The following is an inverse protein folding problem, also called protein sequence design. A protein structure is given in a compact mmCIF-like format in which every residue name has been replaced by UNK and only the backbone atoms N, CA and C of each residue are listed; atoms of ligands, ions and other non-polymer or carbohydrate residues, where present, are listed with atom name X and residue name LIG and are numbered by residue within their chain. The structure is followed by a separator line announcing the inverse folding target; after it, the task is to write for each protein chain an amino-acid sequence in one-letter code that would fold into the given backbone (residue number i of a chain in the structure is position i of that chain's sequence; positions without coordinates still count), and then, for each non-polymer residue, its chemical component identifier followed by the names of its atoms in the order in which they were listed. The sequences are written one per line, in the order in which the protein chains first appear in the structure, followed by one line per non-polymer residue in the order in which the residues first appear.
data_IF_508061966388
#
_entry.id   IF_508061966388
#
_cell.length_a   1.000
_cell.length_b   1.000
_cell.length_c   1.000
_cell.angle_alpha   90.00
_cell.angle_beta   90.00
_cell.angle_gamma   90.00
#
_symmetry.space_group_name_H-M   'P 1'
#
loop_
_entity.id
_entity.type
_entity.pdbx_description
1 polymer ?
#
# COMPACT_ATOMS: atom_id res chain seq x y z
N UNK A 1 0.03 10.33 -4.24
CA UNK A 1 0.88 10.31 -3.42
C UNK A 1 2.15 9.32 -4.09
N UNK A 2 3.12 9.62 -3.66
CA UNK A 2 4.57 9.74 -3.70
C UNK A 2 4.98 8.14 -2.93
N UNK A 3 5.33 7.30 -3.74
CA UNK A 3 6.18 5.74 -3.11
C UNK A 3 7.86 6.29 -3.28
N UNK A 4 8.04 6.37 -2.32
CA UNK A 4 9.46 6.74 -2.61
C UNK A 4 10.54 5.73 -2.13
N UNK A 5 10.68 4.14 -2.54
CA UNK A 5 11.71 3.37 -2.58
C UNK A 5 11.28 2.37 -3.07
N UNK A 6 12.27 1.58 -4.54
CA UNK A 6 12.13 0.92 -4.85
C UNK A 6 13.64 -0.11 -4.51
N UNK A 7 13.27 -1.15 -3.48
CA UNK A 7 14.38 -2.24 -2.91
C UNK A 7 14.51 -3.15 -4.61
N UNK A 8 15.06 -2.99 -5.19
CA UNK A 8 15.60 -4.56 -6.30
C UNK A 8 16.71 -5.30 -5.93
N UNK A 9 15.75 -6.21 -5.16
CA UNK A 9 16.58 -7.52 -4.76
C UNK A 9 16.69 -9.11 -6.21
N UNK A 10 17.81 -9.43 -6.44
CA UNK A 10 17.48 -10.36 -7.42
C UNK A 10 16.50 -11.15 -7.54
N UNK A 11 15.52 -11.67 -6.48
CA UNK A 11 14.60 -13.11 -6.37
C UNK A 11 13.67 -11.93 -6.02
N UNK A 12 13.00 -10.94 -5.87
CA UNK A 12 12.00 -10.66 -5.42
C UNK A 12 11.79 -9.36 -5.38
N UNK A 13 10.69 -8.36 -5.87
CA UNK A 13 10.35 -6.90 -5.69
C UNK A 13 9.52 -6.67 -4.69
N UNK A 14 9.91 -6.01 -3.19
CA UNK A 14 8.85 -5.52 -2.19
C UNK A 14 9.01 -3.90 -2.34
N UNK A 15 7.89 -3.67 -2.30
CA UNK A 15 6.41 -2.72 -1.69
C UNK A 15 6.83 -1.89 -0.55
N UNK A 16 8.11 -1.59 -0.01
CA UNK A 16 8.54 -1.14 1.46
C UNK A 16 7.33 -0.41 2.04
N UNK A 17 7.14 -0.46 3.45
CA UNK A 17 6.38 0.31 4.30
C UNK A 17 7.11 1.10 4.81
N UNK A 18 6.69 1.87 4.41
CA UNK A 18 7.19 3.25 5.15
C UNK A 18 8.23 3.26 6.46
N UNK A 19 8.80 4.01 6.57
CA UNK A 19 9.44 4.32 7.98
C UNK A 19 8.45 4.88 9.27
N UNK A 20 7.32 5.38 8.96
CA UNK A 20 6.22 5.08 10.15
C UNK A 20 5.74 3.91 9.88
N UNK A 21 5.28 3.08 8.86
CA UNK A 21 5.01 1.97 9.38
C UNK A 21 5.71 1.21 10.56
N UNK A 22 7.03 1.02 9.90
CA UNK A 22 8.03 0.47 11.31
C UNK A 22 7.89 0.99 12.05
N UNK A 23 8.23 2.47 12.43
CA UNK A 23 8.13 2.60 13.52
C UNK A 23 6.86 2.72 14.18
N UNK A 24 5.51 2.30 13.54
CA UNK A 24 4.08 2.21 14.44
C UNK A 24 4.13 0.89 14.89
N UNK A 25 4.61 -0.28 14.12
CA UNK A 25 4.74 -1.43 14.11
C UNK A 25 5.78 -1.66 15.58
N UNK A 26 6.89 -1.25 15.93
CA UNK A 26 7.56 -1.15 16.89
C UNK A 26 6.57 -0.80 18.31
N UNK A 27 5.98 0.33 17.91
CA UNK A 27 5.74 1.43 19.14
C UNK A 27 4.17 -0.09 19.44
N UNK A 28 3.57 -0.63 18.65
CA UNK A 28 2.73 -1.40 18.54
C UNK A 28 3.07 -2.86 19.79
N UNK A 29 4.19 -3.18 19.30
CA UNK A 29 4.84 -4.25 19.68
C UNK A 29 5.67 -4.38 21.24
N UNK A 30 6.07 -3.31 21.56
CA UNK A 30 6.85 -2.88 22.70
C UNK A 30 5.09 -2.56 23.85
N UNK A 31 4.21 -1.95 23.17
CA UNK A 31 3.32 -2.17 24.05
C UNK A 31 1.57 -2.73 23.98
N UNK A 32 1.93 -3.92 23.49
CA UNK A 32 1.61 -5.33 23.52
C UNK A 32 1.58 -5.86 25.07
N UNK A 33 0.46 -5.46 25.78
CA UNK A 33 0.81 -5.76 27.19
C UNK A 33 0.76 -4.72 28.22
N UNK A 34 0.93 -3.74 28.06
CA UNK A 34 0.64 -2.12 28.37
C UNK A 34 -0.79 -1.86 28.56
N UNK A 35 -1.46 -1.88 29.95
CA UNK A 35 -2.48 -1.79 29.83
C UNK A 35 -3.08 -0.14 30.08
N UNK A 36 -2.27 0.84 30.03
CA UNK A 36 -2.17 1.91 29.73
C UNK A 36 -2.37 2.76 28.52
N UNK A 37 -3.34 2.77 27.96
CA UNK A 37 -3.84 3.05 26.61
C UNK A 37 -3.93 4.38 26.34
N UNK A 38 -3.93 5.07 27.66
CA UNK A 38 -4.10 6.63 27.16
C UNK A 38 -2.05 7.08 26.61
N UNK A 39 -1.62 6.49 27.54
CA UNK A 39 0.17 6.45 26.73
C UNK A 39 0.72 5.89 25.54
N UNK A 40 -0.13 5.06 25.15
CA UNK A 40 -0.11 4.10 23.85
C UNK A 40 -0.89 5.21 22.96
N UNK A 41 -1.78 5.65 23.01
CA UNK A 41 -2.48 6.42 22.20
C UNK A 41 -1.59 8.10 22.23
N UNK A 42 -1.05 8.30 22.94
CA UNK A 42 -0.16 9.28 22.97
C UNK A 42 0.92 9.15 21.87
N UNK A 43 1.85 8.05 22.29
CA UNK A 43 2.67 7.40 21.33
C UNK A 43 2.30 7.29 20.16
N UNK A 44 1.60 6.99 19.26
CA UNK A 44 0.67 6.50 18.39
C UNK A 44 0.55 7.86 17.76
N UNK A 45 -0.03 9.13 18.62
CA UNK A 45 -0.12 10.62 17.81
C UNK A 45 1.16 10.66 17.42
N UNK A 46 2.64 10.60 18.53
CA UNK A 46 3.42 11.12 18.55
C UNK A 46 4.22 10.54 16.93
N UNK A 47 3.75 9.64 16.58
CA UNK A 47 4.24 8.76 15.27
C UNK A 47 3.47 8.88 14.26
N UNK A 48 2.01 9.48 14.47
CA UNK A 48 1.41 10.47 13.53
C UNK A 48 2.03 11.80 12.63
N UNK A 49 2.71 12.54 13.85
CA UNK A 49 3.16 13.72 13.52
C UNK A 49 3.84 13.79 12.88
N UNK A 50 4.96 12.34 13.16
CA UNK A 50 6.44 12.54 12.91
C UNK A 50 6.28 12.05 11.62
N UNK A 51 5.59 11.04 11.19
CA UNK A 51 5.07 10.40 9.61
C UNK A 51 3.92 10.66 9.25
N UNK A 52 3.45 11.94 8.44
CA UNK A 52 2.38 12.07 8.31
C UNK A 52 1.66 11.40 6.92
N UNK A 53 2.29 10.48 6.34
CA UNK A 53 1.94 9.82 4.95
C UNK A 53 2.24 7.96 5.05
N UNK A 54 1.09 7.33 5.63
CA UNK A 54 0.98 6.16 6.20
C UNK A 54 0.68 5.18 5.32
N UNK A 55 1.64 4.31 4.38
CA UNK A 55 1.19 3.41 3.73
C UNK A 55 1.16 1.97 4.17
N UNK A 56 0.15 1.36 5.03
CA UNK A 56 -0.18 0.06 5.29
C UNK A 56 0.13 -0.95 4.52
N UNK A 57 0.30 -0.59 3.08
CA UNK A 57 0.03 -1.56 1.66
C UNK A 57 1.55 -1.91 1.73
N UNK A 58 1.68 -3.47 1.74
CA UNK A 58 2.94 -4.02 1.47
C UNK A 58 2.94 -5.07 0.22
N UNK A 59 3.36 -5.35 -0.53
CA UNK A 59 3.14 -6.17 -2.12
C UNK A 59 4.62 -6.83 -2.08
N UNK A 60 4.89 -7.60 -2.18
CA UNK A 60 6.06 -8.63 -2.51
C UNK A 60 5.66 -9.42 -3.52
N UNK A 61 6.40 -9.21 -4.47
CA UNK A 61 6.26 -9.92 -5.82
C UNK A 61 7.34 -10.84 -5.98
N UNK A 62 6.78 -12.65 -6.30
CA UNK A 62 8.07 -13.37 -5.46
C UNK A 62 8.67 -13.09 -7.70
N UNK A 63 9.54 -13.89 -7.45
CA UNK A 63 10.58 -14.10 -8.45
C UNK A 63 9.38 -14.34 -9.98
N UNK A 64 10.44 -13.99 -11.29
CA UNK A 64 9.63 -14.06 -12.21
C UNK A 64 8.61 -15.24 -12.33
N UNK A 65 9.87 -16.31 -12.23
CA UNK A 65 9.92 -17.95 -12.57
C UNK A 65 8.38 -18.32 -11.85
N UNK A 66 7.95 -17.62 -10.66
CA UNK A 66 6.83 -17.99 -9.88
C UNK A 66 5.05 -17.38 -10.37
N UNK A 67 5.72 -16.43 -10.99
CA UNK A 67 4.75 -15.50 -11.11
C UNK A 67 3.35 -15.18 -10.53
N UNK A 68 3.68 -14.94 -9.13
CA UNK A 68 3.04 -14.82 -8.31
C UNK A 68 3.06 -13.40 -7.21
N UNK A 69 2.39 -13.01 -6.37
CA UNK A 69 2.65 -11.86 -5.32
C UNK A 69 1.43 -12.22 -3.91
N UNK A 70 2.64 -11.42 -3.12
CA UNK A 70 1.52 -11.63 -1.52
C UNK A 70 1.43 -10.10 -1.40
N UNK A 71 0.29 -9.62 -1.28
CA UNK A 71 -0.67 -8.52 -0.69
C UNK A 71 -0.74 -8.86 0.40
N UNK A 72 -0.32 -7.39 1.17
CA UNK A 72 -0.57 -7.25 2.68
C UNK A 72 -1.15 -6.06 3.17
N UNK A 73 -2.23 -5.69 3.62
CA UNK A 73 -2.41 -4.51 3.92
C UNK A 73 -3.21 -4.75 5.39
N UNK A 74 -3.59 -3.59 5.98
CA UNK A 74 -4.70 -3.22 6.87
C UNK A 74 -6.11 -3.17 6.56
N UNK A 75 -7.35 -4.05 6.94
CA UNK A 75 -8.97 -3.31 6.78
C UNK A 75 -8.99 -3.47 8.42
N UNK A 76 -9.39 -1.61 8.49
CA UNK A 76 -9.59 -1.12 9.80
C UNK A 76 -8.27 -1.30 10.78
N UNK A 77 -8.60 -2.63 11.98
CA UNK A 77 -7.46 -2.80 12.77
C UNK A 77 -6.94 -3.92 12.47
N UNK A 78 -7.23 -4.52 11.63
CA UNK A 78 -6.89 -6.43 11.32
C UNK A 78 -5.71 -6.35 10.10
N UNK A 79 -4.52 -6.73 10.04
CA UNK A 79 -3.76 -7.34 9.18
C UNK A 79 -4.33 -8.13 8.13
N UNK A 80 -4.05 -8.00 7.25
CA UNK A 80 -4.64 -8.99 6.06
C UNK A 80 -3.78 -9.28 4.96
N UNK A 81 -3.73 -10.54 4.35
CA UNK A 81 -2.64 -10.90 3.55
C UNK A 81 -3.41 -11.92 2.54
N UNK A 82 -3.38 -12.02 1.49
CA UNK A 82 -3.34 -13.19 0.44
C UNK A 82 -2.40 -13.32 -0.74
N UNK A 83 -2.13 -14.41 -1.31
CA UNK A 83 -1.41 -15.09 -2.43
C UNK A 83 -2.25 -15.08 -3.47
N UNK A 84 -1.78 -14.62 -4.61
CA UNK A 84 -2.12 -14.69 -5.76
C UNK A 84 -1.21 -14.56 -7.29
N UNK A 85 -2.13 -15.18 -8.33
CA UNK A 85 -0.76 -14.97 -9.90
C UNK A 85 -0.90 -13.80 -9.88
N UNK A 86 0.51 -13.45 -10.83
CA UNK A 86 0.55 -11.96 -11.21
C UNK A 86 -0.67 -11.80 -12.22
N UNK A 87 -1.13 -10.76 -12.46
CA UNK A 87 -2.18 -11.12 -13.53
C UNK A 87 -1.89 -10.42 -15.46
N UNK A 88 -2.27 -10.82 -16.28
CA UNK A 88 -1.50 -11.04 -17.33
C UNK A 88 -1.66 -9.42 -17.70
N UNK A 89 -0.02 -8.63 -18.04
CA UNK A 89 -0.43 -7.41 -18.31
C UNK A 89 -0.46 -7.57 -19.94
N UNK A 90 -1.10 -6.71 -20.59
CA UNK A 90 -1.27 -6.62 -22.26
C UNK A 90 -0.94 -4.89 -21.99
N UNK A 91 0.68 -4.84 -22.46
CA UNK A 91 1.67 -3.75 -22.46
C UNK A 91 1.39 -3.02 -24.03
N UNK A 92 0.84 -1.95 -24.07
CA UNK A 92 0.53 -1.03 -25.63
C UNK A 92 2.20 0.10 -25.44
N UNK A 93 2.79 0.27 -26.21
CA UNK A 93 4.12 0.90 -26.21
C UNK A 93 3.80 2.08 -27.04
N UNK A 94 3.47 3.83 -26.66
CA UNK A 94 3.12 4.65 -27.19
C UNK A 94 4.06 5.06 -27.76
N UNK A 95 5.05 4.88 -27.99
CA UNK A 95 6.63 5.92 -28.99
C UNK A 95 6.94 6.75 -28.36
N UNK A 96 6.19 7.25 -26.93
CA UNK A 96 7.04 8.28 -26.01
C UNK A 96 8.25 7.79 -25.62
N UNK A 97 9.22 9.07 -25.31
CA UNK A 97 10.40 8.90 -24.13
C UNK A 97 10.72 10.02 -24.03
N UNK A 98 10.99 9.33 -22.46
CA UNK A 98 11.40 10.67 -21.25
C UNK A 98 12.48 10.48 -20.62
N UNK A 99 12.98 11.23 -19.40
CA UNK A 99 14.31 10.80 -18.55
C UNK A 99 13.25 10.58 -17.21
N UNK A 100 14.20 9.55 -16.50
CA UNK A 100 13.81 9.01 -15.09
C UNK A 100 14.45 8.74 -14.12
N UNK A 101 15.24 9.44 -12.99
CA UNK A 101 15.98 8.99 -12.17
C UNK A 101 17.17 8.91 -13.50
N UNK A 102 17.78 9.37 -14.26
CA UNK A 102 18.54 9.83 -15.16
C UNK A 102 18.90 8.91 -16.28
N UNK A 103 17.47 7.70 -15.95
CA UNK A 103 17.58 6.47 -17.53
C UNK A 103 16.85 7.00 -18.17
N UNK A 104 16.98 6.72 -19.54
CA UNK A 104 16.49 6.94 -20.87
C UNK A 104 15.06 5.78 -20.59
N UNK A 105 13.70 6.38 -20.72
CA UNK A 105 12.54 5.51 -20.52
C UNK A 105 11.47 5.57 -21.72
N UNK A 106 11.30 4.79 -22.18
CA UNK A 106 9.48 4.57 -23.11
C UNK A 106 8.19 4.76 -22.12
N UNK A 107 7.70 5.12 -22.95
CA UNK A 107 6.08 4.64 -22.33
C UNK A 107 5.23 3.60 -23.03
N UNK A 108 4.99 3.17 -21.65
CA UNK A 108 3.86 1.86 -22.41
C UNK A 108 2.64 2.31 -21.06
N UNK A 109 1.20 1.47 -21.75
CA UNK A 109 -0.24 1.65 -21.32
C UNK A 109 -0.82 0.24 -20.85
N UNK A 110 -1.59 0.13 -19.79
CA UNK A 110 -2.23 -1.13 -19.87
C UNK A 110 -3.56 -1.20 -18.86
N UNK A 111 -4.09 -2.03 -18.64
CA UNK A 111 -5.31 -2.01 -18.23
C UNK A 111 -5.19 -3.51 -16.97
N UNK A 112 -4.80 -2.94 -15.81
CA UNK A 112 -4.79 -3.80 -14.61
C UNK A 112 -5.33 -3.48 -12.94
N UNK A 113 -6.39 -4.75 -13.63
CA UNK A 113 -7.16 -4.76 -12.17
C UNK A 113 -8.56 -4.01 -12.43
N UNK A 114 -9.27 -2.99 -13.53
CA UNK A 114 -9.88 -2.55 -13.94
C UNK A 114 -9.38 -0.67 -13.99
N UNK A 115 -7.89 -0.64 -13.93
CA UNK A 115 -7.61 0.54 -13.57
C UNK A 115 -6.58 0.47 -14.88
N UNK A 116 -6.72 1.85 -15.33
CA UNK A 116 -5.30 2.26 -16.88
C UNK A 116 -4.41 2.80 -16.05
N UNK A 117 -3.23 2.18 -16.35
CA UNK A 117 -1.92 2.39 -15.95
C UNK A 117 -0.81 3.12 -17.24
N UNK A 118 -0.55 4.45 -17.55
CA UNK A 118 0.71 4.89 -17.84
C UNK A 118 2.06 4.74 -17.02
N UNK A 119 2.79 4.35 -17.77
CA UNK A 119 3.99 3.82 -17.10
C UNK A 119 5.44 4.16 -18.17
N UNK A 120 6.45 4.46 -17.12
CA UNK A 120 7.58 4.75 -17.72
C UNK A 120 8.40 3.54 -17.62
N UNK A 121 9.39 2.51 -18.17
CA UNK A 121 10.12 2.07 -17.91
C UNK A 121 11.12 1.99 -19.14
N UNK A 122 12.68 1.33 -18.60
CA UNK A 122 13.51 1.51 -18.94
C UNK A 122 14.47 -0.04 -19.24
N UNK A 123 14.91 -0.06 -20.46
CA UNK A 123 15.40 -0.90 -21.06
C UNK A 123 16.53 -0.89 -20.68
N UNK A 124 17.73 -0.17 -20.10
CA UNK A 124 19.13 -0.09 -19.37
C UNK A 124 19.10 -1.27 -18.32
N UNK A 125 17.84 -1.49 -17.24
CA UNK A 125 17.87 -2.22 -16.51
C UNK A 125 17.13 -3.58 -16.57
N UNK A 126 17.80 -4.10 -16.81
CA UNK A 126 16.68 -5.64 -17.95
C UNK A 126 16.06 -6.12 -16.86
N UNK A 127 15.17 -5.92 -16.02
CA UNK A 127 14.24 -6.35 -14.85
C UNK A 127 13.07 -6.25 -14.93
N UNK A 128 12.10 -7.16 -15.22
CA UNK A 128 10.39 -7.21 -15.19
C UNK A 128 9.56 -6.73 -14.53
N UNK A 129 10.29 -5.41 -13.19
CA UNK A 129 9.80 -5.31 -12.34
C UNK A 129 9.01 -3.72 -12.43
N UNK A 130 8.31 -3.55 -11.26
CA UNK A 130 7.66 -2.18 -10.93
C UNK A 130 7.00 -2.17 -9.76
N UNK A 131 7.02 -0.59 -9.50
CA UNK A 131 5.63 -0.65 -8.18
C UNK A 131 4.25 -1.05 -8.19
N UNK A 132 4.49 -1.64 -7.07
CA UNK A 132 2.92 -2.65 -6.81
C UNK A 132 3.55 -3.99 -7.40
N UNK A 133 2.36 -3.92 -8.37
CA UNK A 133 2.40 -5.06 -9.11
C UNK A 133 2.80 -5.45 -10.35
N UNK A 134 3.05 -3.83 -10.81
CA UNK A 134 3.21 -3.64 -12.32
C UNK A 134 4.84 -4.40 -12.74
N UNK A 135 4.56 -5.34 -13.88
CA UNK A 135 6.05 -5.44 -14.17
C UNK A 135 5.37 -6.30 -15.73
N UNK A 136 6.36 -7.21 -16.10
CA UNK A 136 6.62 -7.70 -17.43
C UNK A 136 6.80 -7.07 -19.09
N UNK A 137 6.88 -5.60 -18.62
CA UNK A 137 8.00 -5.02 -19.59
C UNK A 137 9.36 -5.56 -19.63
N UNK A 138 10.18 -5.39 -20.90
CA UNK A 138 11.46 -5.25 -20.75
C UNK A 138 12.43 -4.42 -20.33
N UNK A 139 12.29 -4.43 -19.04
CA UNK A 139 13.20 -3.36 -18.71
C UNK A 139 12.44 -2.71 -16.98
N UNK A 140 13.16 -2.20 -16.17
CA UNK A 140 12.45 -1.47 -14.83
C UNK A 140 11.29 -0.76 -15.27
N UNK A 141 10.05 -0.21 -14.60
CA UNK A 141 8.93 0.82 -14.45
C UNK A 141 9.74 1.83 -13.11
N UNK A 142 9.97 2.91 -13.54
CA UNK A 142 10.52 3.72 -12.88
C UNK A 142 9.60 4.84 -12.86
N UNK A 143 8.88 5.00 -13.47
CA UNK A 143 7.52 5.84 -13.07
C UNK A 143 5.87 5.19 -13.43
N UNK A 144 4.79 5.37 -12.63
CA UNK A 144 3.20 4.67 -13.06
C UNK A 144 2.36 5.43 -12.30
N UNK A 145 1.39 5.67 -13.22
CA UNK A 145 0.39 6.94 -12.45
C UNK A 145 -0.95 6.21 -13.42
N UNK A 146 -2.19 5.80 -12.50
CA UNK A 146 -2.90 6.07 -13.10
C UNK A 146 -4.22 6.85 -13.78
N UNK A 147 -4.80 6.52 -14.46
CA UNK A 147 -5.78 8.04 -15.32
C UNK A 147 -6.60 8.72 -14.53
N UNK A 148 -6.79 8.33 -13.34
CA UNK A 148 -7.09 9.12 -12.46
C UNK A 148 -6.81 10.09 -12.11
N UNK A 149 -4.82 9.54 -11.80
CA UNK A 149 -3.70 10.52 -10.88
C UNK A 149 -4.19 10.57 -9.85
N UNK A 150 -5.07 8.93 -9.08
CA UNK A 150 -5.10 9.18 -7.96
C UNK A 150 -4.01 8.32 -7.25
N UNK A 151 -2.84 7.61 -7.94
CA UNK A 151 -1.62 6.77 -7.93
C UNK A 151 -0.77 7.11 -8.81
N UNK A 152 -0.06 7.65 -7.75
CA UNK A 152 1.73 7.71 -8.85
C UNK A 152 2.47 7.48 -8.10
N UNK A 153 3.30 6.25 -8.60
CA UNK A 153 4.73 5.87 -7.78
C UNK A 153 5.91 6.56 -9.00
N UNK A 154 6.75 7.28 -8.49
CA UNK A 154 7.90 7.65 -9.05
C UNK A 154 9.42 7.44 -8.42
N UNK A 155 10.01 6.65 -9.20
CA UNK A 155 11.27 6.77 -8.04
C UNK A 155 12.26 7.88 -8.30
N UNK A 156 12.82 7.46 -6.82
CA UNK A 156 13.44 9.09 -6.61
C UNK A 156 15.14 8.50 -6.60
N UNK A 157 15.01 7.53 -6.70
CA UNK A 157 16.62 6.75 -6.19
C UNK A 157 16.95 5.58 -6.83
N UNK A 158 17.68 4.75 -6.76
CA UNK A 158 18.23 3.49 -7.28
C UNK A 158 19.51 2.85 -6.84
N UNK A 159 19.04 2.01 -5.55
CA UNK A 159 20.33 1.34 -4.92
C UNK A 159 20.74 -0.09 -5.61
N UNK A 160 21.82 -0.42 -5.71
CA UNK A 160 22.19 -2.24 -6.23
C UNK A 160 22.60 -2.17 -5.00
N UNK A 161 21.83 -3.68 -4.67
CA UNK A 161 22.38 -4.69 -3.82
C UNK A 161 23.02 -4.26 -2.32
N UNK A 162 21.84 -3.63 -1.57
CA UNK A 162 22.27 -2.51 -0.76
C UNK A 162 22.70 -4.09 0.55
N UNK A 163 23.61 -3.52 1.42
CA UNK A 163 23.78 -4.75 2.08
C UNK A 163 23.00 -5.18 3.10
N UNK A 164 21.69 -4.29 3.39
CA UNK A 164 20.97 -4.41 4.42
C UNK A 164 19.93 -4.38 3.99
N UNK A 165 19.31 -4.90 2.74
CA UNK A 165 18.22 -5.05 2.23
C UNK A 165 17.18 -6.39 2.96
N UNK A 166 16.45 -6.40 3.88
CA UNK A 166 15.83 -7.35 4.01
C UNK A 166 14.22 -7.61 3.02
N UNK A 167 14.07 -8.39 2.45
CA UNK A 167 13.11 -8.68 1.58
C UNK A 167 11.80 -9.13 2.69
N UNK A 168 11.00 -9.06 3.40
CA UNK A 168 10.61 -9.67 4.06
C UNK A 168 9.05 -8.79 4.54
N UNK A 169 8.07 -9.08 4.40
CA UNK A 169 6.69 -8.43 4.48
C UNK A 169 6.30 -8.15 6.31
N UNK A 170 5.94 -7.11 6.67
CA UNK A 170 5.72 -6.69 8.27
C UNK A 170 5.06 -7.33 8.90
N UNK A 171 5.20 -7.98 9.91
CA UNK A 171 4.05 -9.13 11.16
C UNK A 171 3.17 -9.63 9.95
N UNK A 172 3.76 -10.18 8.89
CA UNK A 172 3.07 -11.52 8.33
C UNK A 172 2.72 -12.49 8.93
N UNK A 173 3.28 -12.91 10.06
CA UNK A 173 3.16 -13.79 11.07
C UNK A 173 2.09 -13.35 11.92
N UNK A 174 1.56 -12.51 12.13
CA UNK A 174 0.65 -11.89 12.97
C UNK A 174 -0.78 -11.44 12.25
N UNK A 175 -0.71 -11.66 10.88
CA UNK A 175 -1.43 -11.56 10.17
C UNK A 175 -2.68 -12.39 9.46
N UNK A 176 -3.72 -11.94 9.67
CA UNK A 176 -4.71 -13.20 9.28
C UNK A 176 -4.87 -13.39 7.40
N UNK A 177 -4.34 -14.26 7.17
CA UNK A 177 -4.47 -15.27 5.89
C UNK A 177 -6.05 -15.17 5.34
N UNK A 178 -6.23 -15.03 4.20
CA UNK A 178 -7.51 -14.81 3.18
C UNK A 178 -7.51 -15.09 1.57
N UNK A 179 -8.66 -14.89 1.13
CA UNK A 179 -8.65 -14.99 -0.47
C UNK A 179 -8.81 -13.68 -0.44
N UNK A 180 -8.64 -13.06 -1.87
CA UNK A 180 -8.33 -11.87 -2.00
C UNK A 180 -9.94 -11.70 -2.65
N UNK A 181 -10.84 -12.48 -2.87
CA UNK A 181 -12.32 -12.57 -3.30
C UNK A 181 -12.41 -11.64 -1.35
N UNK A 182 -12.31 -12.42 -0.51
CA UNK A 182 -12.26 -12.27 1.14
C UNK A 182 -12.07 -10.84 1.37
N UNK A 183 -10.42 -10.82 0.81
CA UNK A 183 -10.04 -9.06 1.53
C UNK A 183 -11.15 -8.37 0.69
N UNK A 184 -11.58 -8.18 -0.86
CA UNK A 184 -12.22 -7.32 -1.33
C UNK A 184 -13.75 -7.50 -0.23
N UNK A 185 -14.32 -8.47 -0.47
CA UNK A 185 -15.86 -7.89 0.41
C UNK A 185 -15.39 -7.56 2.13
N UNK A 186 -14.34 -7.40 2.74
CA UNK A 186 -14.29 -7.00 3.98
C UNK A 186 -13.92 -5.51 3.48
N UNK A 187 -12.92 -5.35 3.01
CA UNK A 187 -12.65 -4.05 2.15
C UNK A 187 -13.89 -3.38 2.06
N UNK A 188 -14.61 -3.54 1.47
CA UNK A 188 -15.95 -3.05 0.50
C UNK A 188 -16.80 -3.31 1.77
N UNK A 189 -17.27 -4.02 2.50
CA UNK A 189 -17.70 -3.59 3.67
C UNK A 189 -17.24 -2.49 4.64
N UNK A 190 -16.10 -2.53 5.33
CA UNK A 190 -15.13 -1.47 5.86
C UNK A 190 -15.55 -0.51 5.20
N UNK A 191 -15.36 -0.01 4.25
CA UNK A 191 -15.51 1.54 3.22
C UNK A 191 -17.28 1.64 3.50
N UNK A 192 -17.97 0.85 3.59
CA UNK A 192 -19.66 1.53 3.31
C UNK A 192 -19.95 1.39 5.13
N UNK A 193 -19.59 1.09 5.77
CA UNK A 193 -19.55 1.55 7.49
C UNK A 193 -19.42 3.21 7.89
N UNK A 194 -20.54 3.45 8.50
CA UNK A 194 -20.24 4.66 9.29
C UNK A 194 -19.51 4.81 10.43
N UNK A 195 -19.31 5.91 10.82
CA UNK A 195 -18.43 6.33 12.07
C UNK A 195 -19.06 4.93 13.14
N UNK A 196 -20.59 5.47 13.09
CA UNK A 196 -21.38 5.15 14.64
C UNK A 196 -21.18 3.43 14.42
N UNK A 197 -21.34 2.80 13.21
CA UNK A 197 -21.48 1.14 12.92
C UNK A 197 -20.19 0.58 13.32
N UNK A 198 -18.80 1.12 13.26
CA UNK A 198 -17.04 1.13 13.65
C UNK A 198 -17.43 1.43 15.13
N UNK A 199 -17.62 2.48 15.74
CA UNK A 199 -17.71 2.42 17.47
C UNK A 199 -18.45 1.37 17.89
N UNK A 200 -19.60 0.67 17.19
CA UNK A 200 -20.39 -0.18 17.97
C UNK A 200 -19.03 -1.46 17.94
N UNK A 201 -18.98 -1.43 16.66
CA UNK A 201 -17.77 -3.05 16.67
C UNK A 201 -16.77 -2.73 17.51
N UNK A 202 -15.73 -1.78 17.61
CA UNK A 202 -15.12 -1.79 19.19
C UNK A 202 -16.03 -1.88 20.65
N UNK A 203 -17.17 -1.81 20.88
CA UNK A 203 -17.78 -2.24 22.16
C UNK A 203 -18.30 -0.69 22.62
N UNK A 204 -17.96 0.08 21.87
CA UNK A 204 -18.50 1.68 22.07
C UNK A 204 -19.72 1.78 21.70
N UNK A 205 -20.53 1.67 22.89
CA UNK A 205 -21.81 2.93 22.01
C UNK A 205 -21.83 4.06 21.97
N UNK A 206 -22.29 4.17 20.69
CA UNK A 206 -22.31 5.45 19.94
C UNK A 206 -23.36 6.66 20.36
N UNK A 207 -24.02 5.85 21.59
CA UNK A 207 -25.36 6.91 21.87
C UNK A 207 -24.34 7.71 22.93
N UNK A 208 -23.38 7.14 23.38
CA UNK A 208 -22.67 8.17 24.27
C UNK A 208 -21.77 8.81 24.12
N UNK A 209 -21.15 8.94 22.79
CA UNK A 209 -20.30 9.49 22.28
C UNK A 209 -20.87 11.05 21.97
N UNK A 210 -20.55 11.68 22.55
CA UNK A 210 -21.03 13.57 22.56
C UNK A 210 -20.65 14.10 21.21
N UNK A 211 -19.71 14.01 20.90
CA UNK A 211 -19.15 14.66 19.81
C UNK A 211 -17.54 14.18 19.40
N UNK A 212 -17.65 14.08 17.90
CA UNK A 212 -16.40 13.18 17.12
C UNK A 212 -16.19 14.54 16.47
N UNK A 213 -14.55 14.59 16.41
CA UNK A 213 -14.45 15.94 15.51
C UNK A 213 -13.32 15.10 14.94
N UNK A 214 -13.10 16.05 13.39
CA UNK A 214 -11.77 15.53 12.33
C UNK A 214 -10.52 16.37 12.67
N UNK A 215 -9.84 15.97 12.10
CA UNK A 215 -8.37 16.51 12.73
C UNK A 215 -8.32 18.09 12.24
N UNK A 216 -9.56 18.67 11.17
CA UNK A 216 -9.06 19.53 10.73
C UNK A 216 -10.12 20.38 11.59
N UNK A 217 -10.45 19.70 12.81
CA UNK A 217 -11.67 20.26 14.00
C UNK A 217 -13.05 20.61 13.60
N UNK A 218 -13.38 19.66 12.35
CA UNK A 218 -15.03 19.45 11.99
C UNK A 218 -15.62 18.82 13.18
N UNK A 219 -16.83 18.97 13.04
CA UNK A 219 -17.63 18.13 13.72
C UNK A 219 -17.98 16.92 12.29
N UNK A 220 -17.93 15.88 12.67
CA UNK A 220 -18.35 14.86 12.19
C UNK A 220 -19.93 13.71 12.54
N UNK A 221 -20.81 13.62 11.56
CA UNK A 221 -21.64 12.82 11.78
C UNK A 221 -21.67 11.99 11.62
N UNK A 222 -21.95 11.20 13.11
CA UNK A 222 -21.71 9.63 13.29
C UNK A 222 -22.31 8.70 12.46
N UNK A 223 -23.13 9.04 11.79
CA UNK A 223 -24.48 8.52 10.68
C UNK A 223 -23.83 8.29 9.58
N UNK A 224 -23.17 9.41 9.16
CA UNK A 224 -22.50 9.20 7.99
C UNK A 224 -21.08 8.73 7.54
N UNK A 225 -21.53 7.89 6.37
CA UNK A 225 -20.51 6.89 5.81
C UNK A 225 -19.25 7.62 5.71
N UNK A 226 -18.25 7.09 6.43
CA UNK A 226 -16.74 7.78 5.65
C UNK A 226 -16.15 8.08 4.76
N UNK A 227 -15.29 9.00 4.44
CA UNK A 227 -14.72 9.04 3.16
C UNK A 227 -14.83 7.46 2.88
N UNK A 228 -14.68 6.97 1.17
CA UNK A 228 -14.35 6.02 0.42
C UNK A 228 -12.72 6.25 0.36
N UNK A 229 -11.95 5.08 0.83
CA UNK A 229 -11.02 4.88 0.56
C UNK A 229 -10.35 4.75 -1.08
N UNK A 230 -9.61 5.11 -1.60
CA UNK A 230 -9.10 4.61 -3.08
C UNK A 230 -8.21 3.74 -3.11
N UNK A 231 -8.82 2.45 -3.89
CA UNK A 231 -8.04 1.52 -4.15
C UNK A 231 -7.09 0.99 -4.81
N UNK A 232 -6.04 0.64 -4.97
CA UNK A 232 -5.01 0.17 -6.43
C UNK A 232 -5.95 -0.76 -6.95
N UNK A 233 -6.59 -2.05 -6.46
CA UNK A 233 -7.19 -2.54 -7.65
C UNK A 233 -8.69 -2.54 -7.62
N UNK A 234 -9.49 -2.14 -8.51
CA UNK A 234 -11.09 -2.26 -8.48
C UNK A 234 -11.66 -3.30 -8.67
N UNK A 235 -11.05 -4.61 -8.90
CA UNK A 235 -12.08 -5.51 -9.39
C UNK A 235 -11.40 -6.63 -8.30
#
# INVERSE_FOLDING_TARGET
RSVSAFLLNRSSDLSLPTDQNRAKDKVIDEVVGDNDVTSVMARLRTIRSEFPNPNPLEVLVEPIADGRYTYLNDIVSDKMWYEEKLPEMSWETTGRDTTVCGYACLQAKAMVYGRDWTVWFTPEIPVSYGPYILGGLPGLILDAMDADGLFHFTAVGLEQNPADAVVELSRKDKAVKCTRKKYIELRDKANGQSYADKLREMGVDSRTVVKVVSEDGKDIDLNESRPKQNYLDLE
#
